data_IF_301733130974
#
_entry.id   IF_301733130974
#
_cell.length_a   1.000
_cell.length_b   1.000
_cell.length_c   1.000
_cell.angle_alpha   90.00
_cell.angle_beta   90.00
_cell.angle_gamma   90.00
#
_symmetry.space_group_name_H-M   'P 1'
#
loop_
_entity.id
_entity.type
_entity.pdbx_description
1 polymer ?
#
# COMPACT_ATOMS: atom_id res chain seq x y z
N UNK A 1 33.08 23.27 5.61
CA UNK A 1 32.23 22.64 4.99
C UNK A 1 32.79 21.55 4.01
N UNK A 2 33.40 20.69 4.37
CA UNK A 2 34.00 19.52 2.99
C UNK A 2 33.11 18.73 2.75
N UNK A 3 32.91 19.07 1.34
CA UNK A 3 31.96 18.72 0.50
C UNK A 3 32.29 16.87 0.67
N UNK A 4 30.98 16.49 0.58
CA UNK A 4 30.82 14.96 0.53
C UNK A 4 31.18 14.61 -0.65
N UNK A 5 32.06 13.50 -1.53
CA UNK A 5 32.91 12.55 -2.39
C UNK A 5 31.32 12.36 -3.52
N UNK A 6 31.62 12.94 -4.88
CA UNK A 6 30.88 12.57 -5.98
C UNK A 6 30.43 11.66 -5.96
N UNK A 7 30.84 10.43 -5.95
CA UNK A 7 30.59 8.86 -5.96
C UNK A 7 30.89 8.00 -4.42
N UNK A 8 29.76 8.58 -3.73
CA UNK A 8 29.64 7.83 -2.37
C UNK A 8 29.50 6.28 -2.73
N UNK A 9 28.66 5.60 -3.36
CA UNK A 9 28.73 4.27 -3.85
C UNK A 9 30.02 3.56 -3.80
N UNK A 10 30.68 4.33 -5.03
CA UNK A 10 31.66 3.25 -5.15
C UNK A 10 32.42 3.13 -3.76
N UNK A 11 33.14 4.44 -2.71
CA UNK A 11 33.80 4.75 -1.42
C UNK A 11 33.06 3.45 -0.80
N UNK A 12 32.15 3.57 -0.80
CA UNK A 12 31.18 2.35 0.04
C UNK A 12 31.91 0.56 -0.27
N UNK A 13 31.69 0.52 -1.46
CA UNK A 13 31.94 -0.48 -2.07
C UNK A 13 33.10 -1.27 -1.63
N UNK A 14 34.37 -0.01 -1.86
CA UNK A 14 35.91 -0.58 -1.50
C UNK A 14 36.39 -0.46 -0.07
N UNK A 15 35.21 0.46 0.80
CA UNK A 15 35.76 0.21 2.23
C UNK A 15 34.69 -1.22 2.90
N UNK A 16 33.86 -1.83 2.16
CA UNK A 16 33.08 -2.74 2.58
C UNK A 16 33.81 -4.30 1.99
N UNK A 17 34.47 -4.21 0.98
CA UNK A 17 35.56 -5.33 0.76
C UNK A 17 37.29 -5.35 1.64
N UNK A 18 37.26 -4.27 2.08
CA UNK A 18 38.44 -4.09 3.16
C UNK A 18 37.95 -4.62 4.80
N UNK A 19 36.39 -4.00 4.87
CA UNK A 19 36.07 -4.45 6.36
C UNK A 19 35.81 -6.02 6.24
N UNK A 20 35.42 -6.42 5.43
CA UNK A 20 35.34 -7.64 5.34
C UNK A 20 36.71 -8.97 5.28
N UNK A 21 37.18 -8.33 4.89
CA UNK A 21 38.99 -9.27 5.05
C UNK A 21 38.96 -9.49 6.46
N UNK A 22 38.92 -8.64 7.48
CA UNK A 22 39.26 -8.31 8.82
C UNK A 22 37.58 -8.41 9.65
N UNK A 23 36.92 -9.40 10.19
CA UNK A 23 36.19 -9.32 10.94
C UNK A 23 35.90 -8.52 12.08
N UNK A 24 34.75 -8.28 12.68
CA UNK A 24 34.33 -7.57 13.87
C UNK A 24 33.56 -6.24 13.68
N UNK A 25 33.63 -5.71 15.10
CA UNK A 25 32.40 -4.43 15.09
C UNK A 25 32.28 -3.54 13.82
N UNK A 26 31.47 -3.11 13.74
CA UNK A 26 31.23 -1.59 12.43
C UNK A 26 31.63 -0.61 13.52
N UNK A 27 32.26 0.38 13.77
CA UNK A 27 32.56 1.55 14.24
C UNK A 27 33.25 2.42 13.42
N UNK A 28 32.97 3.75 13.32
CA UNK A 28 33.07 4.84 12.67
C UNK A 28 34.34 5.14 12.51
N UNK A 29 35.18 4.50 13.53
CA UNK A 29 36.93 4.68 13.40
C UNK A 29 37.44 3.43 12.67
N UNK A 30 37.10 2.45 12.42
CA UNK A 30 37.59 1.25 11.48
C UNK A 30 36.97 2.01 9.91
N UNK A 31 35.89 2.63 10.03
CA UNK A 31 35.33 2.95 8.89
C UNK A 31 36.49 3.90 8.25
N UNK A 32 37.05 5.03 9.29
CA UNK A 32 37.96 6.23 8.70
C UNK A 32 39.01 5.38 8.92
N UNK A 33 39.54 4.41 9.47
CA UNK A 33 40.96 3.82 8.95
C UNK A 33 40.73 2.93 7.92
N UNK A 34 39.66 2.13 7.57
CA UNK A 34 39.72 1.96 5.96
C UNK A 34 39.90 2.70 4.90
N UNK A 35 39.18 3.98 5.19
CA UNK A 35 38.88 4.92 4.24
C UNK A 35 40.23 5.68 3.84
N UNK A 36 40.92 6.02 5.32
CA UNK A 36 42.41 6.34 4.91
C UNK A 36 43.35 5.74 4.15
N UNK A 37 43.10 3.77 4.47
CA UNK A 37 43.93 3.52 3.15
C UNK A 37 43.19 3.25 1.61
N UNK A 38 42.08 4.23 1.45
CA UNK A 38 42.18 4.27 -0.09
C UNK A 38 43.08 5.19 -0.45
N UNK A 39 43.34 6.14 0.28
CA UNK A 39 44.27 7.26 -0.26
C UNK A 39 43.22 8.78 -0.40
N UNK A 40 42.19 8.28 -0.13
CA UNK A 40 41.28 9.75 -0.28
C UNK A 40 41.65 10.70 1.19
N UNK A 41 41.82 12.38 1.42
CA UNK A 41 41.41 13.25 2.10
C UNK A 41 39.58 12.89 2.60
N UNK A 42 39.92 12.12 3.96
CA UNK A 42 38.43 11.59 4.40
C UNK A 42 38.07 12.67 5.62
N UNK A 43 36.97 13.37 5.13
CA UNK A 43 36.08 14.41 6.13
C UNK A 43 35.77 13.81 7.33
N UNK A 44 35.27 14.15 8.98
CA UNK A 44 34.49 13.64 9.33
C UNK A 44 32.87 13.24 8.44
N UNK A 45 32.15 13.90 8.01
CA UNK A 45 31.08 14.01 7.49
C UNK A 45 31.21 12.64 6.66
N UNK A 46 32.45 12.67 5.60
CA UNK A 46 32.68 11.26 4.93
C UNK A 46 32.81 9.99 5.38
N UNK A 47 33.19 10.47 6.79
CA UNK A 47 33.38 9.03 7.29
C UNK A 47 31.59 8.39 8.27
N UNK A 48 31.24 9.83 8.79
CA UNK A 48 29.57 9.22 9.21
C UNK A 48 28.82 8.99 7.93
N UNK A 49 29.07 8.94 7.05
CA UNK A 49 28.11 8.83 5.41
C UNK A 49 28.13 7.72 5.41
N UNK A 50 29.97 6.94 5.22
CA UNK A 50 30.32 5.60 4.90
C UNK A 50 29.81 4.90 5.48
N UNK A 51 30.02 5.43 7.15
CA UNK A 51 29.75 4.67 8.52
C UNK A 51 28.41 4.16 8.48
N UNK A 52 27.22 5.42 8.38
CA UNK A 52 26.11 5.08 8.66
C UNK A 52 25.03 4.13 7.08
N UNK A 53 25.86 4.55 5.82
CA UNK A 53 25.90 3.61 4.73
C UNK A 53 26.33 2.17 5.02
N UNK A 54 27.47 1.77 5.61
CA UNK A 54 27.69 0.34 6.00
C UNK A 54 26.74 -0.58 7.07
N UNK A 55 26.68 0.70 7.78
CA UNK A 55 26.11 0.00 9.08
C UNK A 55 24.60 -0.29 8.85
N UNK A 56 23.75 0.33 7.91
CA UNK A 56 22.96 0.00 7.37
C UNK A 56 22.77 -1.48 6.53
N UNK A 57 24.16 -1.71 6.05
CA UNK A 57 24.31 -2.62 4.79
C UNK A 57 24.59 -4.31 6.43
N UNK A 58 25.25 -3.36 7.60
CA UNK A 58 25.37 -4.79 8.41
C UNK A 58 24.28 -4.80 9.49
N UNK A 59 23.54 -3.70 9.33
CA UNK A 59 21.85 -3.88 10.55
C UNK A 59 20.42 -4.15 9.74
N UNK A 60 20.93 -3.67 8.58
CA UNK A 60 19.55 -3.28 7.63
C UNK A 60 18.86 -4.68 7.37
N UNK A 61 18.90 -4.42 5.96
CA UNK A 61 18.38 -5.72 5.17
C UNK A 61 19.55 -6.94 4.27
N UNK A 62 21.00 -5.77 5.23
CA UNK A 62 21.75 -6.68 4.65
C UNK A 62 22.15 -7.58 2.86
N UNK A 63 22.51 -8.03 2.35
CA UNK A 63 22.70 -7.87 1.00
C UNK A 63 21.65 -7.72 0.01
N UNK A 64 20.29 -7.55 0.38
CA UNK A 64 19.04 -7.03 -0.16
C UNK A 64 18.91 -5.81 0.06
N UNK A 65 19.17 -5.13 0.54
CA UNK A 65 19.56 -3.57 1.03
C UNK A 65 19.90 -2.59 -0.46
N UNK A 66 20.70 -2.92 -1.26
CA UNK A 66 21.16 -2.20 -2.58
C UNK A 66 20.14 -2.47 -3.66
N UNK A 67 18.76 -4.09 -3.64
CA UNK A 67 18.08 -4.12 -4.73
C UNK A 67 16.54 -3.35 -3.50
N UNK A 68 16.52 -3.26 -2.24
CA UNK A 68 15.02 -2.77 -1.95
C UNK A 68 15.50 -0.66 -2.33
N UNK A 69 16.62 -0.21 -2.48
CA UNK A 69 17.07 1.11 -3.36
C UNK A 69 16.45 1.34 -4.44
N UNK A 70 16.95 0.29 -5.57
CA UNK A 70 16.95 0.34 -7.16
C UNK A 70 15.23 1.24 -7.16
N UNK A 71 15.39 2.54 -7.92
CA UNK A 71 13.96 2.80 -7.97
C UNK A 71 13.52 1.96 -9.30
N UNK A 72 12.23 1.88 -8.70
CA UNK A 72 10.92 0.87 -9.25
C UNK A 72 11.16 -0.62 -8.69
N UNK A 73 11.35 -0.84 -7.61
CA UNK A 73 11.24 -1.98 -7.06
C UNK A 73 9.94 -1.67 -6.52
N UNK A 74 9.43 -2.93 -6.25
CA UNK A 74 8.12 -3.12 -5.85
C UNK A 74 8.24 -4.54 -4.29
N UNK A 75 8.97 -5.29 -4.80
CA UNK A 75 8.90 -6.65 -4.26
C UNK A 75 10.13 -7.29 -4.21
N UNK A 76 10.82 -7.38 -3.16
CA UNK A 76 12.24 -8.51 -3.01
C UNK A 76 11.84 -9.69 -2.07
N UNK A 77 11.78 -10.78 -2.68
CA UNK A 77 11.38 -12.30 -1.94
C UNK A 77 12.72 -13.25 -2.41
N UNK A 78 12.79 -14.06 -0.84
CA UNK A 78 13.87 -14.83 -0.84
C UNK A 78 13.37 -16.24 -0.29
N UNK A 79 14.12 -17.33 -1.22
CA UNK A 79 13.25 -18.55 -1.14
C UNK A 79 14.51 -19.26 -0.75
N UNK A 80 14.32 -19.34 0.59
CA UNK A 80 15.98 -19.80 1.36
C UNK A 80 17.09 -19.41 0.30
N UNK A 81 17.89 -20.78 0.28
CA UNK A 81 18.74 -20.71 -0.73
C UNK A 81 18.83 -21.28 -1.90
N UNK A 82 17.49 -21.43 -2.73
CA UNK A 82 17.60 -21.24 -3.87
C UNK A 82 17.21 -19.97 -4.85
N UNK A 83 17.10 -18.80 -4.37
CA UNK A 83 17.59 -17.77 -4.97
C UNK A 83 16.73 -16.65 -4.08
N UNK A 84 17.31 -15.39 -4.90
CA UNK A 84 16.27 -14.26 -4.63
C UNK A 84 15.34 -13.83 -5.87
N UNK A 85 14.61 -12.97 -5.70
CA UNK A 85 13.88 -12.39 -6.64
C UNK A 85 13.24 -11.28 -6.68
N UNK A 86 13.33 -10.03 -7.93
CA UNK A 86 12.21 -9.10 -7.28
C UNK A 86 11.63 -8.47 -8.08
N UNK A 87 10.35 -8.02 -8.10
CA UNK A 87 9.61 -7.33 -8.91
C UNK A 87 9.77 -5.62 -9.37
N UNK A 88 9.84 -5.35 -10.29
CA UNK A 88 9.85 -3.67 -11.00
C UNK A 88 9.01 -3.42 -11.65
N UNK A 89 7.60 -4.07 -11.43
CA UNK A 89 6.26 -3.47 -11.98
C UNK A 89 6.13 -4.68 -13.72
N UNK A 90 7.17 -5.77 -13.74
CA UNK A 90 6.55 -6.47 -14.72
C UNK A 90 7.27 -7.60 -14.05
N UNK A 91 6.60 -7.91 -13.05
CA UNK A 91 6.91 -9.47 -12.39
C UNK A 91 8.06 -9.88 -12.02
N UNK A 92 7.69 -10.79 -11.49
CA UNK A 92 9.29 -11.49 -10.36
C UNK A 92 10.20 -11.68 -11.51
N UNK A 93 11.68 -11.49 -11.07
CA UNK A 93 13.10 -12.12 -11.94
C UNK A 93 14.04 -11.86 -10.91
N UNK A 94 14.87 -13.41 -10.95
CA UNK A 94 16.23 -13.55 -10.39
C UNK A 94 16.97 -12.67 -10.17
N UNK A 95 17.52 -12.78 -9.30
CA UNK A 95 18.77 -11.79 -9.12
C UNK A 95 20.25 -12.65 -8.54
N UNK A 96 21.17 -11.94 -8.73
CA UNK A 96 22.12 -12.90 -8.28
C UNK A 96 22.65 -12.45 -6.69
N UNK A 97 21.52 -12.70 -6.10
CA UNK A 97 21.51 -12.62 -5.27
C UNK A 97 22.06 -14.25 -4.02
N UNK A 98 23.24 -14.51 -3.60
CA UNK A 98 23.20 -16.18 -2.67
C UNK A 98 23.61 -15.68 -1.10
N UNK A 99 22.95 -16.72 -0.66
CA UNK A 99 23.42 -16.39 0.86
C UNK A 99 24.01 -18.05 0.89
N UNK A 100 24.94 -18.00 2.35
CA UNK A 100 25.40 -19.24 2.23
C UNK A 100 25.17 -20.35 2.87
N UNK A 101 23.86 -20.20 3.57
CA UNK A 101 23.30 -21.09 4.14
C UNK A 101 21.88 -20.65 4.34
N UNK A 102 20.75 -21.73 4.61
CA UNK A 102 19.67 -21.34 5.12
C UNK A 102 19.94 -20.88 7.03
N UNK A 103 21.05 -21.00 7.93
CA UNK A 103 21.06 -20.01 8.83
C UNK A 103 21.06 -19.11 8.62
N UNK A 104 22.15 -18.39 7.27
CA UNK A 104 22.38 -17.28 6.84
C UNK A 104 20.97 -16.37 6.47
N UNK A 105 19.77 -16.69 5.83
CA UNK A 105 18.58 -16.62 5.90
C UNK A 105 17.56 -16.06 6.87
N UNK A 106 17.84 -17.50 8.05
CA UNK A 106 17.03 -17.74 9.09
C UNK A 106 17.66 -16.07 10.36
N UNK A 107 18.73 -15.90 10.40
CA UNK A 107 19.36 -14.52 10.90
C UNK A 107 19.46 -13.44 10.15
N UNK A 108 18.97 -13.22 8.58
CA UNK A 108 18.29 -12.21 8.10
C UNK A 108 17.05 -12.12 8.67
N UNK A 109 16.10 -13.13 8.44
CA UNK A 109 14.50 -12.82 8.98
C UNK A 109 14.21 -12.39 10.34
N UNK A 110 15.51 -13.00 11.27
CA UNK A 110 15.10 -13.09 12.86
C UNK A 110 15.79 -11.21 12.73
N UNK A 111 16.78 -10.64 12.33
CA UNK A 111 17.24 -9.57 12.18
C UNK A 111 16.43 -8.63 12.01
N UNK A 112 15.56 -8.65 10.78
CA UNK A 112 14.66 -7.54 10.19
C UNK A 112 12.99 -7.85 11.08
N UNK A 113 13.01 -8.61 11.56
CA UNK A 113 11.73 -8.59 13.06
C UNK A 113 12.07 -8.00 14.10
N UNK A 114 13.20 -8.33 14.38
CA UNK A 114 13.72 -7.40 15.90
C UNK A 114 13.67 -5.83 15.29
N UNK A 115 14.08 -5.70 14.28
CA UNK A 115 14.19 -3.65 13.26
C UNK A 115 12.83 -3.44 13.49
N UNK A 116 11.64 -4.60 13.04
CA UNK A 116 10.17 -4.27 13.38
C UNK A 116 9.73 -4.37 14.87
N UNK A 117 10.44 -4.86 15.66
CA UNK A 117 9.81 -4.73 17.05
C UNK A 117 9.22 -5.87 17.69
N UNK A 118 9.70 -7.27 16.94
CA UNK A 118 8.85 -8.66 16.88
C UNK A 118 10.39 -9.44 17.21
N UNK A 119 9.63 -10.29 17.41
CA UNK A 119 10.54 -11.49 18.06
C UNK A 119 9.63 -12.89 16.72
N UNK A 120 11.32 -13.55 16.10
CA UNK A 120 10.90 -14.49 15.54
C UNK A 120 11.69 -15.33 15.48
N UNK A 121 11.21 -16.62 15.96
CA UNK A 121 11.57 -17.82 16.45
C UNK A 121 11.03 -19.35 16.41
N UNK A 122 11.68 -20.37 17.22
CA UNK A 122 11.14 -21.54 16.96
C UNK A 122 9.46 -21.83 17.67
N UNK A 123 9.35 -20.98 18.36
CA UNK A 123 8.21 -20.56 19.04
C UNK A 123 6.99 -19.89 18.60
N UNK A 124 7.33 -18.70 17.75
CA UNK A 124 6.86 -17.89 16.88
C UNK A 124 7.55 -17.40 15.28
N UNK A 125 7.44 -18.80 14.59
CA UNK A 125 7.98 -18.88 13.25
C UNK A 125 7.38 -18.49 12.60
N UNK A 126 7.03 -17.61 12.46
CA UNK A 126 6.27 -16.43 11.06
C UNK A 126 6.45 -15.11 12.12
N UNK A 127 6.47 -13.86 11.14
CA UNK A 127 6.15 -12.48 11.61
C UNK A 127 5.97 -11.77 10.31
N UNK A 128 5.36 -10.91 10.54
CA UNK A 128 4.61 -9.24 10.03
C UNK A 128 5.17 -8.13 10.64
N UNK A 129 6.33 -7.44 10.10
CA UNK A 129 6.80 -6.02 10.61
C UNK A 129 6.85 -5.40 8.93
N UNK A 130 7.61 -4.05 10.01
CA UNK A 130 7.07 -2.75 9.28
C UNK A 130 9.10 -2.05 9.49
N UNK A 131 9.66 -2.11 8.67
CA UNK A 131 10.94 -1.58 8.33
C UNK A 131 10.73 -0.12 9.28
N UNK A 132 11.77 0.94 9.04
CA UNK A 132 12.05 2.32 9.51
C UNK A 132 11.78 3.40 8.46
N UNK A 133 11.95 2.61 7.39
CA UNK A 133 11.11 3.02 5.99
C UNK A 133 10.52 2.73 4.89
N UNK A 134 9.13 2.10 6.06
CA UNK A 134 7.94 1.73 5.48
C UNK A 134 7.94 0.49 4.87
N UNK A 135 8.82 -0.13 4.57
CA UNK A 135 9.02 -1.66 3.94
C UNK A 135 8.60 -2.39 4.33
N UNK A 136 7.67 -3.68 4.30
CA UNK A 136 6.37 -4.44 4.90
C UNK A 136 7.53 -5.77 4.69
N UNK A 137 7.58 -6.26 5.76
CA UNK A 137 8.44 -7.88 5.88
C UNK A 137 8.06 -8.56 6.64
N UNK A 138 7.47 -9.45 5.54
CA UNK A 138 6.79 -10.96 6.50
C UNK A 138 8.27 -12.15 5.76
N UNK A 139 8.05 -12.88 7.00
CA UNK A 139 8.88 -14.05 7.33
C UNK A 139 8.59 -15.49 7.82
N UNK A 140 8.89 -16.64 7.37
CA UNK A 140 8.46 -17.36 8.11
C UNK A 140 9.54 -18.42 7.85
N UNK A 141 9.91 -18.88 9.30
CA UNK A 141 11.09 -19.19 9.64
C UNK A 141 10.81 -21.74 8.47
N UNK A 142 12.27 -22.15 8.53
CA UNK A 142 11.90 -23.79 8.06
C UNK A 142 11.75 -24.25 9.83
N UNK A 143 11.36 -25.48 9.71
CA UNK A 143 10.66 -26.64 8.69
C UNK A 143 9.45 -25.90 7.91
N UNK A 144 8.84 -25.53 8.48
CA UNK A 144 7.19 -24.65 8.30
C UNK A 144 7.07 -24.34 7.12
N UNK A 145 7.77 -24.16 6.34
CA UNK A 145 8.04 -23.50 4.87
C UNK A 145 9.31 -24.27 4.60
N UNK A 146 9.23 -24.42 3.00
CA UNK A 146 9.96 -25.04 1.44
C UNK A 146 10.25 -24.22 1.12
N UNK A 147 11.21 -24.25 0.21
CA UNK A 147 12.58 -24.70 0.30
C UNK A 147 13.19 -24.62 1.74
N UNK A 148 12.99 -23.39 2.47
CA UNK A 148 13.66 -23.00 3.60
C UNK A 148 13.15 -21.69 4.34
N UNK A 149 13.60 -20.97 4.99
CA UNK A 149 13.19 -19.82 5.67
C UNK A 149 12.85 -18.91 4.49
N UNK A 150 11.98 -18.44 4.00
CA UNK A 150 11.15 -17.29 3.83
C UNK A 150 11.05 -15.98 3.64
N UNK A 151 11.21 -15.06 3.17
CA UNK A 151 11.18 -13.45 3.41
C UNK A 151 10.79 -12.80 2.01
N UNK A 152 9.56 -12.02 2.24
CA UNK A 152 9.14 -11.53 1.71
C UNK A 152 9.06 -9.91 1.95
N UNK A 153 9.44 -8.87 1.10
CA UNK A 153 9.78 -7.32 1.36
C UNK A 153 8.74 -6.63 0.45
N UNK A 154 8.02 -5.76 0.71
CA UNK A 154 7.10 -5.14 -0.37
C UNK A 154 7.69 -3.58 0.14
N UNK A 155 8.06 -3.47 -0.92
CA UNK A 155 8.50 -1.79 -0.90
C UNK A 155 7.54 -0.85 -0.52
N UNK A 156 7.66 0.89 -0.34
CA UNK A 156 6.51 1.14 0.11
C UNK A 156 6.61 2.16 -1.42
N UNK A 157 5.49 2.75 -2.46
CA UNK A 157 5.79 3.72 -2.97
C UNK A 157 6.17 4.92 -2.54
N UNK A 158 7.01 5.63 -3.14
CA UNK A 158 7.89 7.14 -2.45
C UNK A 158 6.90 8.30 -2.86
N UNK A 159 5.83 7.99 -3.98
CA UNK A 159 4.77 9.37 -4.29
C UNK A 159 3.46 8.30 -5.19
N UNK A 160 2.20 8.62 -4.96
CA UNK A 160 1.11 8.73 -5.50
C UNK A 160 1.27 9.16 -7.27
N UNK A 161 0.54 8.20 -7.55
CA UNK A 161 0.57 8.72 -9.46
C UNK A 161 -0.50 10.03 -9.32
N UNK A 162 -0.06 10.97 -10.22
CA UNK A 162 -0.77 11.86 -10.18
C UNK A 162 -2.02 10.86 -11.43
N UNK A 163 -3.47 11.56 -11.79
CA UNK A 163 -4.31 10.58 -12.20
C UNK A 163 -4.09 11.16 -13.96
N UNK A 164 -3.34 12.10 -14.31
CA UNK A 164 -2.71 12.29 -15.30
C UNK A 164 -1.61 11.48 -15.88
N UNK A 165 -0.62 10.62 -15.00
CA UNK A 165 0.03 9.85 -15.12
C UNK A 165 -0.69 8.52 -15.53
N UNK A 166 -2.07 7.85 -14.66
CA UNK A 166 -2.76 7.17 -14.60
C UNK A 166 -3.15 7.30 -16.21
N UNK A 167 -3.73 8.10 -16.63
CA UNK A 167 -4.06 8.39 -17.89
C UNK A 167 -3.13 8.32 -19.39
N UNK A 168 -2.17 8.34 -18.97
CA UNK A 168 -0.99 7.98 -19.42
C UNK A 168 -0.73 6.77 -19.65
N UNK A 169 -0.44 5.86 -18.90
CA UNK A 169 -0.28 4.33 -18.77
C UNK A 169 -2.09 4.04 -19.52
N UNK A 170 -2.72 4.35 -19.60
CA UNK A 170 -4.22 3.99 -19.89
C UNK A 170 -5.07 3.35 -19.02
N UNK A 171 -4.58 3.33 -17.88
CA UNK A 171 -5.50 2.94 -16.43
C UNK A 171 -6.65 3.32 -16.88
N UNK A 172 -6.83 4.78 -17.22
CA UNK A 172 -8.17 5.54 -17.10
C UNK A 172 -8.12 6.44 -18.42
N UNK A 173 -9.21 6.65 -19.29
CA UNK A 173 -9.51 6.86 -20.57
C UNK A 173 -9.66 8.33 -20.46
N UNK A 174 -9.53 9.46 -21.60
CA UNK A 174 -9.63 10.83 -21.02
C UNK A 174 -11.10 11.58 -20.92
N UNK A 175 -11.79 10.49 -21.02
CA UNK A 175 -13.35 10.36 -20.88
C UNK A 175 -13.59 10.29 -19.23
N UNK A 176 -13.13 9.01 -18.64
CA UNK A 176 -13.24 8.82 -17.17
C UNK A 176 -12.03 9.52 -16.70
N UNK A 177 -11.05 9.94 -17.01
CA UNK A 177 -10.40 11.46 -16.49
C UNK A 177 -11.24 12.35 -15.73
N UNK A 178 -12.31 13.44 -16.43
CA UNK A 178 -12.98 13.98 -16.48
C UNK A 178 -14.29 13.69 -15.65
N UNK A 179 -14.83 12.35 -16.02
CA UNK A 179 -16.01 11.91 -14.54
C UNK A 179 -15.30 11.83 -12.96
N UNK A 180 -13.41 11.18 -13.25
CA UNK A 180 -12.84 10.87 -11.40
C UNK A 180 -13.23 12.27 -11.64
N UNK A 181 -12.27 13.47 -11.88
CA UNK A 181 -12.18 14.77 -11.12
C UNK A 181 -13.59 15.24 -10.79
N UNK A 182 -14.79 15.77 -11.42
CA UNK A 182 -15.99 15.48 -10.95
C UNK A 182 -16.37 14.70 -10.13
N UNK A 183 -16.37 13.88 -9.74
CA UNK A 183 -16.87 12.78 -8.38
C UNK A 183 -16.03 13.30 -6.78
N UNK A 184 -14.88 13.69 -7.53
CA UNK A 184 -13.85 14.32 -6.37
C UNK A 184 -14.41 15.83 -6.23
N UNK A 185 -14.67 16.60 -6.91
CA UNK A 185 -14.59 18.14 -6.79
C UNK A 185 -16.17 17.75 -6.25
N UNK A 186 -17.12 17.35 -6.45
CA UNK A 186 -18.48 17.51 -6.06
C UNK A 186 -18.52 16.37 -4.41
N UNK A 187 -17.66 15.53 -4.15
CA UNK A 187 -17.56 15.15 -2.82
C UNK A 187 -18.52 14.17 -2.88
N UNK A 188 -18.60 13.67 -3.91
CA UNK A 188 -19.67 12.15 -4.52
C UNK A 188 -18.90 11.39 -3.66
N UNK A 189 -19.56 10.58 -2.67
CA UNK A 189 -19.53 9.09 -1.70
C UNK A 189 -18.97 8.55 -2.60
N UNK A 190 -18.00 7.54 -2.83
CA UNK A 190 -17.49 6.57 -3.73
C UNK A 190 -16.24 5.18 -2.79
N UNK A 191 -16.54 4.11 -3.64
CA UNK A 191 -15.77 3.05 -3.30
C UNK A 191 -15.57 2.53 -4.48
N UNK A 192 -13.73 2.33 -4.55
CA UNK A 192 -13.19 1.88 -5.38
C UNK A 192 -12.81 0.46 -5.81
N UNK A 193 -13.51 -0.31 -6.03
CA UNK A 193 -13.48 -1.73 -6.30
C UNK A 193 -12.46 -2.39 -7.41
N UNK A 194 -12.12 -4.16 -7.39
CA UNK A 194 -11.20 -4.78 -8.40
C UNK A 194 -11.02 -5.79 -7.63
N UNK A 195 -10.21 -6.77 -7.97
CA UNK A 195 -9.26 -7.39 -7.93
C UNK A 195 -8.10 -7.51 -7.18
N UNK A 196 -7.42 -8.46 -6.23
CA UNK A 196 -6.01 -7.98 -6.59
C UNK A 196 -4.70 -7.85 -7.07
N UNK A 197 -4.41 -6.77 -7.26
CA UNK A 197 -3.13 -6.72 -8.23
C UNK A 197 -3.64 -5.25 -9.09
N UNK A 198 -4.80 -4.67 -8.91
CA UNK A 198 -6.02 -4.41 -9.62
C UNK A 198 -5.82 -2.82 -10.04
N UNK A 199 -4.97 -2.56 -8.71
CA UNK A 199 -4.43 -0.43 -8.56
C UNK A 199 -6.03 0.00 -7.23
N UNK A 200 -6.60 -0.57 -6.83
CA UNK A 200 -7.57 0.34 -6.72
C UNK A 200 -7.01 1.24 -5.39
N UNK A 201 -5.69 0.37 -4.23
CA UNK A 201 -5.25 1.91 -3.91
C UNK A 201 -4.51 3.00 -4.41
N UNK A 202 -4.14 2.73 -5.83
CA UNK A 202 -3.34 3.63 -6.70
C UNK A 202 -4.54 4.68 -6.67
N UNK A 203 -5.57 4.42 -7.96
CA UNK A 203 -6.68 4.89 -8.41
C UNK A 203 -6.84 5.84 -6.94
N UNK A 204 -7.34 5.42 -5.61
CA UNK A 204 -7.92 5.80 -4.65
C UNK A 204 -6.56 6.95 -3.92
N UNK A 205 -5.34 7.10 -4.41
CA UNK A 205 -4.30 7.67 -4.18
C UNK A 205 -4.40 9.24 -5.16
N UNK A 206 -4.63 9.01 -6.09
CA UNK A 206 -4.89 9.70 -6.98
C UNK A 206 -5.98 10.28 -6.80
N UNK A 207 -7.34 9.95 -6.75
CA UNK A 207 -8.11 10.57 -6.66
C UNK A 207 -8.25 11.64 -5.42
N UNK A 208 -7.29 11.22 -4.37
CA UNK A 208 -7.65 11.89 -2.82
C UNK A 208 -6.34 12.92 -3.19
N UNK A 209 -5.46 13.04 -3.68
CA UNK A 209 -4.83 14.08 -4.53
C UNK A 209 -5.21 15.30 -5.07
N UNK A 210 -6.42 15.09 -5.72
CA UNK A 210 -7.29 15.93 -6.27
C UNK A 210 -8.01 16.48 -5.56
N UNK A 211 -8.57 16.54 -3.93
CA UNK A 211 -8.88 16.92 -2.86
C UNK A 211 -9.03 17.88 -2.86
N UNK A 212 -9.75 19.30 -2.17
CA UNK A 212 -9.59 20.39 -2.19
C UNK A 212 -8.61 20.23 -1.12
N UNK A 213 -7.35 21.09 -1.09
CA UNK A 213 -6.37 21.84 -0.33
C UNK A 213 -6.92 22.18 0.89
N UNK A 214 -7.89 22.50 1.17
CA UNK A 214 -8.22 22.90 2.48
C UNK A 214 -8.92 21.64 3.70
N UNK A 215 -9.25 20.51 2.51
CA UNK A 215 -9.67 19.35 3.24
C UNK A 215 -9.25 18.66 4.13
N UNK A 216 -9.38 18.38 5.30
CA UNK A 216 -8.76 17.09 6.37
C UNK A 216 -9.18 15.92 5.56
N UNK A 217 -8.05 15.28 5.15
CA UNK A 217 -8.12 13.67 4.66
C UNK A 217 -7.95 13.03 6.20
N UNK A 218 -8.60 12.32 6.57
CA UNK A 218 -8.30 11.29 7.68
C UNK A 218 -8.13 9.73 7.03
N UNK A 219 -7.43 9.34 7.07
CA UNK A 219 -6.93 7.66 6.17
C UNK A 219 -6.48 6.66 7.24
N UNK A 220 -7.49 6.14 7.67
CA UNK A 220 -8.01 4.81 8.07
C UNK A 220 -7.16 3.17 7.30
N UNK A 221 -6.20 2.82 7.69
CA UNK A 221 -5.52 1.71 6.78
C UNK A 221 -4.76 0.73 7.91
N UNK A 222 -4.87 -0.74 7.47
CA UNK A 222 -4.50 -2.24 8.17
C UNK A 222 -3.08 -1.44 8.47
N UNK A 223 -2.22 -1.44 7.05
CA UNK A 223 -0.94 -0.59 7.19
C UNK A 223 -0.67 0.80 5.94
N UNK A 224 0.00 1.53 6.46
CA UNK A 224 -0.04 2.74 5.86
C UNK A 224 0.71 2.28 4.16
N UNK A 225 -0.10 2.61 3.11
CA UNK A 225 -0.18 1.88 2.09
C UNK A 225 -0.33 3.96 0.86
N UNK A 226 -1.76 3.88 1.57
CA UNK A 226 -1.67 5.58 0.99
C UNK A 226 -1.39 6.59 1.23
N UNK A 227 -0.17 7.25 -0.06
CA UNK A 227 0.52 8.60 0.00
C UNK A 227 -0.04 9.26 -1.06
N UNK A 228 -1.28 9.57 -0.86
CA UNK A 228 -2.03 10.87 -1.72
C UNK A 228 -0.77 12.33 -1.25
N UNK A 229 -0.70 13.10 -2.38
CA UNK A 229 -0.16 14.44 -2.49
C UNK A 229 -1.44 15.46 -2.08
N UNK A 230 -1.15 15.54 -0.87
CA UNK A 230 -2.21 16.46 -0.28
C UNK A 230 -1.54 16.99 0.75
N UNK A 231 -1.79 18.23 1.40
CA UNK A 231 -1.57 18.91 2.12
C UNK A 231 -2.01 19.02 3.62
N UNK A 232 -3.15 18.01 3.79
CA UNK A 232 -3.79 18.43 5.23
C UNK A 232 -3.89 16.60 5.35
N UNK A 233 -3.21 15.91 5.27
CA UNK A 233 -3.49 14.07 5.31
C UNK A 233 -3.37 13.87 6.83
N UNK A 234 -3.81 13.39 7.34
CA UNK A 234 -3.86 12.38 8.72
C UNK A 234 -3.77 10.99 8.97
N UNK A 235 -2.80 10.03 8.83
CA UNK A 235 -2.97 8.61 8.78
C UNK A 235 -3.04 8.54 10.07
N UNK A 236 -3.80 6.78 10.25
CA UNK A 236 -4.09 6.31 11.27
C UNK A 236 -3.73 4.67 10.96
N UNK A 237 -3.29 4.16 11.32
CA UNK A 237 -2.94 2.61 11.01
C UNK A 237 -3.01 1.49 12.19
N UNK A 238 -3.41 0.72 11.84
CA UNK A 238 -4.03 -0.27 12.78
C UNK A 238 -2.75 -1.16 13.60
N UNK A 239 -2.75 -1.98 14.32
CA UNK A 239 -1.83 -2.35 15.05
C UNK A 239 -2.45 -3.68 15.42
N UNK A 240 -1.72 -4.64 15.69
CA UNK A 240 -1.97 -6.13 15.64
C UNK A 240 -1.71 -5.98 17.42
N UNK A 241 -2.30 -7.28 18.01
CA UNK A 241 -1.55 -7.02 19.42
C UNK A 241 0.20 -7.35 19.65
N UNK A 242 0.47 -7.17 20.27
CA UNK A 242 1.55 -7.25 21.18
C UNK A 242 1.82 -8.68 21.59
N UNK A 243 2.89 -9.58 21.98
CA UNK A 243 3.56 -10.84 22.02
C UNK A 243 2.76 -10.90 23.08
N UNK A 244 2.51 -10.72 24.17
CA UNK A 244 1.18 -11.22 24.95
C UNK A 244 -0.33 -10.97 24.63
N UNK A 245 -0.40 -10.88 23.30
CA UNK A 245 -1.89 -10.54 23.18
C UNK A 245 -2.77 -9.42 23.50
N UNK A 246 -1.82 -8.54 23.82
CA UNK A 246 -3.05 -7.51 24.12
C UNK A 246 -2.22 -6.13 23.32
N UNK A 247 -3.08 -5.09 23.36
CA UNK A 247 -3.14 -3.88 23.02
C UNK A 247 -3.18 -3.97 21.17
N UNK A 248 -4.05 -4.44 20.58
CA UNK A 248 -4.82 -4.87 19.62
C UNK A 248 -5.23 -3.35 18.96
N UNK A 249 -5.40 -2.81 18.18
CA UNK A 249 -6.13 -1.53 17.60
C UNK A 249 -6.48 -1.98 16.15
N UNK A 250 -7.71 -2.07 16.04
CA UNK A 250 -7.89 -2.44 14.49
C UNK A 250 -8.78 -1.49 13.87
N UNK A 251 -8.41 -1.98 12.71
CA UNK A 251 -8.98 -0.89 11.03
C UNK A 251 -10.45 -0.05 12.09
N UNK A 252 -11.45 -0.91 12.12
CA UNK A 252 -13.15 -0.52 12.77
C UNK A 252 -12.45 0.04 14.16
N UNK A 253 -12.02 0.09 15.05
CA UNK A 253 -11.43 0.84 15.88
C UNK A 253 -11.01 1.97 15.33
N UNK A 254 -10.39 2.45 14.83
CA UNK A 254 -9.54 3.64 14.14
C UNK A 254 -10.60 4.54 13.12
N UNK A 255 -11.51 3.98 12.54
CA UNK A 255 -12.74 4.37 11.62
C UNK A 255 -13.85 5.40 12.80
N UNK A 256 -14.05 4.33 14.21
CA UNK A 256 -14.57 5.05 15.15
C UNK A 256 -14.14 6.46 15.99
N UNK A 257 -12.54 6.53 15.59
CA UNK A 257 -11.93 7.19 16.30
C UNK A 257 -11.61 8.39 15.14
N UNK A 258 -12.04 8.31 14.30
CA UNK A 258 -11.66 9.22 13.25
C UNK A 258 -12.53 10.21 12.57
N UNK A 259 -13.81 9.56 13.05
CA UNK A 259 -15.17 10.59 13.21
C UNK A 259 -15.06 11.30 14.04
N UNK A 260 -14.64 11.54 15.36
CA UNK A 260 -13.93 12.70 16.34
C UNK A 260 -12.73 13.48 16.05
N UNK A 261 -12.29 13.19 15.02
CA UNK A 261 -11.45 14.07 14.38
C UNK A 261 -11.25 15.17 13.59
N UNK A 262 -12.45 15.28 13.47
CA UNK A 262 -13.47 16.26 11.91
C UNK A 262 -12.63 15.78 11.00
N UNK A 263 -12.85 15.10 9.95
CA UNK A 263 -12.70 14.86 8.83
C UNK A 263 -13.44 15.35 7.84
N UNK A 264 -12.78 16.73 6.54
CA UNK A 264 -13.55 16.57 5.87
C UNK A 264 -14.02 15.71 4.90
N UNK A 265 -12.98 14.62 4.89
CA UNK A 265 -13.04 12.76 4.15
C UNK A 265 -12.79 12.22 5.05
N UNK A 266 -13.61 11.13 5.21
CA UNK A 266 -12.69 9.82 6.20
C UNK A 266 -12.41 8.58 4.77
N UNK A 267 -11.30 8.12 4.83
CA UNK A 267 -10.79 7.05 4.57
C UNK A 267 -10.53 5.84 4.63
N UNK A 268 -10.86 4.63 4.15
CA UNK A 268 -11.03 3.20 4.52
C UNK A 268 -10.10 2.93 3.31
N UNK A 269 -8.54 2.33 3.61
CA UNK A 269 -7.64 2.13 2.88
C UNK A 269 -8.37 0.86 2.08
N UNK A 270 -8.38 0.02 2.65
CA UNK A 270 -9.27 -1.08 2.14
C UNK A 270 -10.42 -1.63 3.32
N UNK A 271 -11.44 -2.14 2.77
CA UNK A 271 -12.44 -2.94 3.62
C UNK A 271 -12.39 -3.91 3.70
N UNK A 272 -12.20 -4.90 4.80
CA UNK A 272 -12.07 -6.29 4.98
C UNK A 272 -13.13 -7.42 5.67
N UNK A 273 -13.29 -6.45 6.56
CA UNK A 273 -14.04 -6.59 7.95
C UNK A 273 -15.60 -6.01 8.28
N UNK A 274 -15.51 -6.20 9.45
CA UNK A 274 -16.64 -5.03 10.66
C UNK A 274 -16.43 -3.96 10.37
N UNK A 275 -15.22 -2.95 9.59
CA UNK A 275 -15.05 -1.70 9.85
C UNK A 275 -15.97 -1.17 8.44
N UNK A 276 -16.57 -2.37 7.43
CA UNK A 276 -17.62 -1.71 6.48
C UNK A 276 -18.80 -0.95 7.33
N UNK A 277 -19.60 -1.37 8.18
CA UNK A 277 -20.28 -0.97 9.18
C UNK A 277 -20.38 0.36 9.33
N UNK A 278 -18.97 0.79 10.10
CA UNK A 278 -18.55 1.65 10.72
C UNK A 278 -18.37 3.16 9.47
N UNK A 279 -17.74 2.69 8.27
CA UNK A 279 -17.83 3.42 7.15
C UNK A 279 -18.81 3.76 6.27
N UNK A 280 -20.12 2.64 6.15
CA UNK A 280 -21.00 3.23 5.71
C UNK A 280 -21.80 4.31 7.07
N UNK A 281 -22.12 4.37 8.35
CA UNK A 281 -22.36 4.88 9.13
C UNK A 281 -21.87 6.32 9.25
N UNK A 282 -20.77 6.08 9.13
CA UNK A 282 -19.68 7.77 8.67
C UNK A 282 -20.15 8.34 7.52
N UNK A 283 -20.43 7.54 5.98
CA UNK A 283 -20.59 8.32 5.41
C UNK A 283 -22.26 9.09 4.95
N UNK A 284 -22.77 8.44 6.19
CA UNK A 284 -24.39 8.92 6.12
C UNK A 284 -24.41 9.59 7.13
N UNK A 285 -23.55 9.91 8.06
CA UNK A 285 -23.23 11.06 8.93
C UNK A 285 -23.04 12.82 8.43
N UNK A 286 -22.97 12.90 7.28
CA UNK A 286 -22.19 14.04 7.10
C UNK A 286 -20.74 14.36 6.71
N UNK A 287 -20.11 13.11 6.61
CA UNK A 287 -18.72 12.90 6.08
C UNK A 287 -18.66 12.81 4.32
N UNK A 288 -19.19 13.90 3.51
CA UNK A 288 -18.93 13.95 2.11
C UNK A 288 -18.05 13.60 1.51
N UNK A 289 -17.69 13.20 0.54
CA UNK A 289 -17.01 12.50 -0.22
C UNK A 289 -15.61 11.18 0.17
N UNK A 290 -16.28 11.32 1.56
CA UNK A 290 -15.88 9.84 2.10
C UNK A 290 -15.77 8.71 1.18
N UNK A 291 -14.45 7.59 1.26
CA UNK A 291 -14.25 7.02 0.23
C UNK A 291 -13.48 5.74 0.63
N UNK A 292 -13.31 4.29 0.31
CA UNK A 292 -12.78 3.51 0.33
C UNK A 292 -12.62 2.28 -0.67
N UNK A 293 -11.78 1.51 -0.44
CA UNK A 293 -11.98 0.34 -1.19
C UNK A 293 -12.38 -1.52 -0.87
N UNK A 294 -12.63 -1.83 -2.22
CA UNK A 294 -13.19 -3.17 -1.66
C UNK A 294 -12.85 -4.39 -2.46
N UNK A 295 -12.49 -5.19 -1.91
CA UNK A 295 -12.07 -6.29 -2.98
C UNK A 295 -13.51 -6.83 -3.94
N UNK A 296 -14.13 -6.80 -4.95
CA UNK A 296 -14.88 -7.44 -5.86
C UNK A 296 -14.27 -7.30 -7.04
N UNK A 297 -15.25 -8.85 -7.80
CA UNK A 297 -14.52 -9.62 -9.07
C UNK A 297 -15.73 -8.46 -9.98
N UNK A 298 -16.64 -7.84 -9.50
CA UNK A 298 -17.22 -6.81 -10.48
C UNK A 298 -17.90 -5.50 -9.82
N UNK A 299 -18.61 -4.59 -10.50
CA UNK A 299 -19.23 -3.60 -9.56
C UNK A 299 -20.32 -4.48 -9.07
N UNK A 300 -21.33 -5.16 -10.24
CA UNK A 300 -22.72 -5.87 -9.69
C UNK A 300 -21.78 -6.73 -8.44
N UNK A 301 -21.05 -7.22 -7.55
CA UNK A 301 -21.21 -8.05 -7.06
C UNK A 301 -20.77 -6.93 -5.82
N UNK A 302 -20.22 -5.65 -5.81
CA UNK A 302 -20.25 -4.96 -4.35
C UNK A 302 -21.39 -5.03 -3.29
N UNK A 303 -22.77 -4.96 -4.03
CA UNK A 303 -23.52 -5.29 -2.81
C UNK A 303 -24.03 -6.43 -1.75
N UNK A 304 -23.25 -7.50 -2.82
CA UNK A 304 -23.30 -8.64 -1.90
C UNK A 304 -22.17 -8.76 -0.91
N UNK A 305 -20.60 -8.14 -1.44
CA UNK A 305 -19.49 -8.73 -0.51
C UNK A 305 -20.26 -7.82 0.21
N UNK A 306 -20.38 -6.62 0.81
CA UNK A 306 -20.83 -5.90 1.47
C UNK A 306 -21.75 -6.60 2.40
N UNK A 307 -23.11 -6.55 1.96
CA UNK A 307 -23.48 -7.74 2.50
C UNK A 307 -23.04 -8.98 3.60
N UNK A 308 -22.17 -9.41 2.86
CA UNK A 308 -21.72 -10.90 3.39
C UNK A 308 -20.44 -9.87 5.12
N UNK A 309 -19.82 -8.84 4.46
CA UNK A 309 -19.35 -8.15 5.54
C UNK A 309 -19.59 -8.05 6.89
N UNK A 310 -21.07 -6.92 6.31
CA UNK A 310 -21.93 -6.21 7.13
C UNK A 310 -22.80 -7.70 8.09
N UNK A 311 -22.97 -8.67 7.66
CA UNK A 311 -23.62 -9.46 8.27
C UNK A 311 -22.63 -10.30 9.13
N UNK A 312 -21.51 -11.24 8.94
CA UNK A 312 -20.21 -10.96 9.82
C UNK A 312 -19.78 -9.67 10.83
N UNK A 313 -20.31 -8.76 10.82
CA UNK A 313 -20.16 -7.95 11.59
C UNK A 313 -21.48 -7.49 12.33
N UNK A 314 -22.52 -8.45 12.20
CA UNK A 314 -23.73 -8.50 13.27
C UNK A 314 -24.68 -7.13 12.58
N UNK A 315 -24.56 -7.21 11.50
CA UNK A 315 -25.47 -6.04 10.80
C UNK A 315 -26.95 -7.03 9.70
N UNK A 316 -28.00 -7.28 10.13
CA UNK A 316 -28.90 -7.72 9.48
C UNK A 316 -28.94 -7.20 7.87
N UNK A 317 -28.92 -8.53 6.78
CA UNK A 317 -29.37 -8.00 5.85
C UNK A 317 -30.14 -6.48 4.67
N UNK A 318 -31.34 -5.79 5.33
CA UNK A 318 -31.61 -5.55 5.06
C UNK A 318 -31.21 -4.32 5.50
N UNK A 319 -30.41 -3.99 6.59
CA UNK A 319 -30.01 -2.87 7.07
C UNK A 319 -29.04 -2.91 6.48
N UNK A 320 -27.99 -3.65 6.21
CA UNK A 320 -26.78 -3.59 5.28
C UNK A 320 -26.83 -2.74 3.81
N UNK A 321 -28.08 -3.91 3.37
CA UNK A 321 -28.48 -2.97 1.96
C UNK A 321 -29.38 -1.48 2.18
N UNK A 322 -29.51 -1.49 3.14
CA UNK A 322 -30.36 -0.03 3.44
C UNK A 322 -29.14 0.92 3.90
N UNK A 323 -27.81 0.90 4.58
CA UNK A 323 -26.92 1.83 4.83
C UNK A 323 -26.18 1.86 3.30
N UNK A 324 -25.84 0.55 3.01
CA UNK A 324 -25.25 0.94 1.68
C UNK A 324 -25.71 1.87 0.59
N UNK A 325 -27.26 1.70 -0.01
CA UNK A 325 -27.56 2.30 -0.63
C UNK A 325 -27.88 4.24 -0.42
N UNK A 326 -27.88 4.41 1.05
CA UNK A 326 -27.41 6.07 1.46
C UNK A 326 -25.90 6.63 1.57
N UNK A 327 -25.03 5.48 1.74
CA UNK A 327 -23.83 5.78 2.09
C UNK A 327 -23.41 5.93 0.50
N UNK A 328 -23.34 5.43 -0.37
CA UNK A 328 -22.56 4.83 -1.70
C UNK A 328 -22.81 5.49 -2.90
N UNK A 329 -22.64 6.88 -3.45
CA UNK A 329 -23.23 7.05 -4.74
C UNK A 329 -22.55 6.38 -5.53
N UNK A 330 -21.55 6.30 -5.65
CA UNK A 330 -20.45 5.91 -6.89
C UNK A 330 -19.55 4.54 -6.60
N UNK A 331 -19.70 3.54 -7.45
CA UNK A 331 -18.78 2.08 -7.85
C UNK A 331 -17.67 2.51 -8.62
N UNK A 332 -16.70 2.75 -8.50
CA UNK A 332 -15.39 2.82 -9.27
C UNK A 332 -14.58 1.49 -9.61
N UNK A 333 -15.19 0.72 -10.54
CA UNK A 333 -14.46 -0.69 -10.88
C UNK A 333 -13.26 -0.94 -11.66
N UNK A 334 -12.21 -1.17 -11.16
CA UNK A 334 -11.07 -1.89 -11.54
C UNK A 334 -11.09 -3.04 -12.21
N UNK A 335 -10.58 -3.32 -13.33
CA UNK A 335 -10.17 -4.70 -13.74
C UNK A 335 -8.76 -5.20 -14.37
N UNK A 336 -8.22 -6.19 -15.20
CA UNK A 336 -6.97 -6.55 -16.10
C UNK A 336 -8.22 -6.48 -17.35
N UNK A 337 -7.62 -5.75 -18.65
CA UNK A 337 -7.81 -6.09 -19.89
C UNK A 337 -7.89 -7.43 -20.68
N UNK A 338 -8.18 -7.67 -22.09
CA UNK A 338 -7.78 -8.70 -22.39
C UNK A 338 -5.83 -8.94 -22.82
N UNK A 339 -5.30 -7.70 -22.73
CA UNK A 339 -3.34 -7.44 -22.72
C UNK A 339 -2.84 -7.95 -21.53
N UNK A 340 -4.00 -7.86 -19.78
CA UNK A 340 -3.33 -7.66 -19.24
C UNK A 340 -3.11 -6.35 -18.32
N UNK A 341 -3.54 -5.80 -18.82
CA UNK A 341 -3.31 -4.25 -17.97
C UNK A 341 -4.53 -4.28 -17.07
N UNK A 342 -4.11 -2.76 -16.24
CA UNK A 342 -4.78 -2.48 -15.26
C UNK A 342 -5.91 -1.30 -16.14
N UNK A 343 -6.99 -1.28 -16.01
CA UNK A 343 -8.09 -0.36 -16.76
C UNK A 343 -9.47 -0.02 -15.46
N UNK A 344 -10.17 1.37 -15.38
CA UNK A 344 -11.01 1.55 -14.90
C UNK A 344 -12.10 1.13 -16.22
N UNK A 345 -12.89 0.08 -15.81
CA UNK A 345 -13.80 -0.78 -16.35
C UNK A 345 -15.02 0.02 -16.51
N UNK A 346 -15.38 0.14 -15.44
CA UNK A 346 -17.28 0.50 -14.80
C UNK A 346 -17.45 1.77 -13.76
N UNK A 347 -18.29 2.37 -14.19
CA UNK A 347 -18.90 3.12 -13.25
C UNK A 347 -19.97 2.76 -13.02
N UNK A 348 -20.33 2.45 -11.31
CA UNK A 348 -21.62 1.76 -11.52
C UNK A 348 -22.09 2.95 -10.05
N UNK A 349 -23.92 2.49 -9.96
CA UNK A 349 -24.38 3.46 -9.03
C UNK A 349 -25.42 2.29 -8.72
N UNK A 350 -25.65 2.66 -7.10
CA UNK A 350 -26.75 1.75 -6.74
C UNK A 350 -27.90 1.96 -7.00
N UNK A 351 -28.85 0.89 -7.10
CA UNK A 351 -30.12 1.14 -7.40
C UNK A 351 -31.28 0.07 -6.12
N UNK A 352 -32.05 0.89 -6.18
CA UNK A 352 -32.81 0.08 -4.81
C UNK A 352 -33.98 -0.85 -5.58
N UNK A 353 -34.07 -2.34 -5.33
CA UNK A 353 -35.39 -2.65 -5.85
C UNK A 353 -36.38 -2.62 -4.92
N UNK A 354 -37.59 -2.82 -5.73
CA UNK A 354 -38.92 -3.02 -4.80
C UNK A 354 -38.99 -3.85 -4.03
N UNK A 355 -37.75 -5.33 -3.83
CA UNK A 355 -37.48 -6.07 -2.63
C UNK A 355 -36.90 -5.53 -1.40
N UNK A 356 -36.24 -3.68 -1.43
CA UNK A 356 -35.55 -3.09 -0.77
C UNK A 356 -34.09 -3.67 -0.88
N UNK A 357 -33.81 -4.58 -1.29
CA UNK A 357 -32.22 -4.96 -2.08
C UNK A 357 -31.36 -3.97 -2.69
N UNK A 358 -30.26 -3.71 -2.69
CA UNK A 358 -29.29 -2.65 -3.64
C UNK A 358 -28.80 -3.65 -4.92
N UNK A 359 -28.91 -3.30 -5.86
CA UNK A 359 -28.06 -4.09 -6.90
C UNK A 359 -27.25 -2.43 -7.24
N UNK A 360 -26.26 -3.13 -8.46
CA UNK A 360 -25.78 -2.03 -8.87
C UNK A 360 -25.86 -1.94 -10.61
N UNK A 361 -26.32 -0.41 -11.05
CA UNK A 361 -26.63 -0.20 -12.48
C UNK A 361 -25.15 0.61 -12.91
N UNK A 362 -25.00 -0.14 -14.15
CA UNK A 362 -23.73 0.26 -14.82
C UNK A 362 -24.33 1.49 -15.52
N UNK A 363 -23.46 2.99 -15.12
CA UNK A 363 -23.64 4.41 -15.12
C UNK A 363 -23.00 4.55 -16.64
N UNK A 364 -21.76 3.94 -16.52
CA UNK A 364 -20.30 4.22 -17.49
C UNK A 364 -19.85 3.00 -17.65
N UNK A 365 -19.70 2.35 -18.81
CA UNK A 365 -19.25 0.90 -19.10
C UNK A 365 -17.64 1.82 -20.19
N UNK A 366 -16.65 1.19 -19.86
CA UNK A 366 -15.31 1.42 -21.07
C UNK A 366 -14.68 -0.10 -21.61
N UNK A 367 -15.29 0.41 -23.07
CA UNK A 367 -15.30 -0.32 -24.40
C UNK A 367 -13.87 -0.83 -23.93
N UNK A 368 -13.43 -2.52 -24.21
CA UNK A 368 -11.82 -2.70 -25.10
C UNK A 368 -11.22 -1.47 -25.28
N UNK A 369 -11.37 -0.48 -26.50
CA UNK A 369 -11.32 0.77 -27.53
C UNK A 369 -10.84 2.04 -26.26
N UNK A 370 -11.21 2.13 -24.98
CA UNK A 370 -11.56 3.54 -24.29
C UNK A 370 -12.57 3.75 -24.18
N UNK A 371 -13.67 3.91 -25.45
CA UNK A 371 -14.96 4.34 -25.65
C UNK A 371 -15.75 3.98 -24.53
N UNK A 372 -16.39 5.47 -23.97
CA UNK A 372 -17.06 5.47 -22.31
C UNK A 372 -18.74 5.17 -23.66
N UNK A 373 -19.50 4.18 -22.98
CA UNK A 373 -20.37 4.01 -23.50
C UNK A 373 -21.53 4.06 -21.65
N UNK A 374 -22.56 4.57 -22.51
CA UNK A 374 -23.89 4.76 -20.78
C UNK A 374 -24.70 3.67 -20.91
N UNK A 375 -24.82 3.48 -19.69
CA UNK A 375 -25.78 2.59 -19.18
C UNK A 375 -26.85 2.81 -18.45
N UNK A 376 -27.64 1.92 -18.21
CA UNK A 376 -28.92 2.37 -17.57
C UNK A 376 -29.01 3.57 -15.97
N UNK A 377 -27.72 3.52 -15.53
CA UNK A 377 -26.98 4.09 -14.07
C UNK A 377 -27.05 6.27 -14.66
N UNK A 378 -26.84 6.12 -15.85
CA UNK A 378 -25.83 7.63 -16.37
C UNK A 378 -27.03 8.51 -15.90
N UNK A 379 -28.17 8.76 -15.99
CA UNK A 379 -29.02 9.66 -15.52
C UNK A 379 -28.56 10.17 -14.10
N UNK A 380 -28.69 9.00 -13.55
CA UNK A 380 -28.28 8.97 -12.12
C UNK A 380 -27.13 9.54 -11.91
N UNK A 381 -26.11 9.10 -12.13
CA UNK A 381 -25.01 9.53 -11.83
C UNK A 381 -25.15 10.92 -12.35
N UNK A 382 -25.52 11.72 -13.85
CA UNK A 382 -25.48 13.16 -14.15
C UNK A 382 -25.86 13.98 -13.15
N UNK A 383 -27.02 13.41 -12.48
CA UNK A 383 -27.58 14.16 -11.31
C UNK A 383 -27.21 14.19 -10.08
N UNK A 384 -26.14 13.23 -9.52
CA UNK A 384 -25.31 13.02 -8.75
C UNK A 384 -23.87 14.34 -9.28
N UNK A 385 -23.53 14.46 -10.36
CA UNK A 385 -22.37 15.14 -10.74
C UNK A 385 -23.04 17.19 -11.22
N UNK A 386 -24.59 17.10 -11.01
CA UNK A 386 -24.41 18.12 -11.38
C UNK A 386 -25.23 18.84 -9.82
N UNK A 387 -25.40 18.36 -9.07
CA UNK A 387 -25.63 19.02 -7.68
C UNK A 387 -25.09 20.06 -7.21
N UNK A 388 -25.38 21.26 -6.74
CA UNK A 388 -24.47 22.10 -6.75
C UNK A 388 -24.34 22.39 -5.11
#
# INVERSE_FOLDING_TARGET
MTALPADLGTVVDEVRERLARRPGDLTAHRVAEALRATGQPVGDATVLAVHEELRRDVLGAGPLEPLLRRPGVTDVVVNGTEGVYVDEGAGMQPVDVRFADEDAVRRLAQRLAALGGRRLDDASPYVDVRLADGTRCHALLSPIARPGTLISLRVPRARAFPLEELVAAGMVTPAGERLLRAVVRRRVAFVVSGGTGSGKTTLLAALLSLADPAERLVLVEDSHELRPDHPHCVWLEARPPNIEGAGEVTVRSLVRQALRMRPDRLVVGEVRGGEVVDLLAALNTGHEGGCGTLHANSAADVPARVEALALAAGLGREAAHSQFAAAVDVVLHLGLDASGRRRLREVGVPSRGTDGLVTMSAAVVFAHDGTPRQGPGADRLAALLSTS
#
